data_IF_995671315441
#
_entry.id   IF_995671315441
#
_cell.length_a   1.000
_cell.length_b   1.000
_cell.length_c   1.000
_cell.angle_alpha   90.00
_cell.angle_beta   90.00
_cell.angle_gamma   90.00
#
_symmetry.space_group_name_H-M   'P 1'
#
loop_
_entity.id
_entity.type
_entity.pdbx_description
1 polymer ?
#
# COMPACT_ATOMS: atom_id res chain seq x y z
N UNK A 1 23.76 -48.01 2.73
CA UNK A 1 22.36 -47.51 3.34
C UNK A 1 22.57 -47.32 5.10
N UNK A 2 22.62 -45.86 4.83
CA UNK A 2 22.09 -44.97 6.06
C UNK A 2 21.36 -43.88 5.80
N UNK A 3 19.83 -44.01 6.45
CA UNK A 3 19.19 -43.20 6.83
C UNK A 3 19.75 -41.32 7.53
N UNK A 4 19.71 -40.44 7.02
CA UNK A 4 19.36 -39.32 7.26
C UNK A 4 18.62 -38.43 7.10
N UNK A 5 17.27 -37.96 7.52
CA UNK A 5 16.12 -37.24 7.02
C UNK A 5 16.45 -35.86 8.55
N UNK A 6 16.73 -34.95 7.69
CA UNK A 6 16.24 -33.51 8.18
C UNK A 6 15.03 -33.09 7.86
N UNK A 7 14.43 -33.53 8.82
CA UNK A 7 13.50 -32.55 9.27
C UNK A 7 13.96 -31.29 10.18
N UNK A 8 13.57 -29.65 9.29
CA UNK A 8 13.77 -29.03 10.09
C UNK A 8 12.26 -27.89 10.42
N UNK A 9 12.16 -27.87 11.62
CA UNK A 9 11.02 -27.61 11.79
C UNK A 9 11.38 -26.16 11.92
N UNK A 10 10.50 -25.14 11.67
CA UNK A 10 10.24 -23.96 11.04
C UNK A 10 9.53 -23.62 12.79
N UNK A 11 9.82 -23.06 14.10
CA UNK A 11 9.37 -22.72 15.07
C UNK A 11 8.64 -21.25 14.65
N UNK A 12 7.63 -21.07 14.99
CA UNK A 12 6.76 -20.20 15.27
C UNK A 12 6.66 -19.49 16.56
N UNK A 13 7.15 -18.45 16.86
CA UNK A 13 7.18 -17.71 17.91
C UNK A 13 7.95 -16.08 17.50
N UNK A 14 7.18 -15.07 17.85
CA UNK A 14 7.08 -14.09 18.41
C UNK A 14 5.58 -13.10 18.39
N UNK A 15 4.80 -13.45 19.50
CA UNK A 15 3.85 -11.88 19.39
C UNK A 15 4.79 -11.15 20.41
N UNK A 16 5.48 -10.30 20.01
CA UNK A 16 5.66 -8.94 20.54
C UNK A 16 5.43 -7.59 19.36
N UNK A 17 4.83 -6.58 20.36
CA UNK A 17 4.57 -5.56 19.78
C UNK A 17 4.63 -4.71 19.15
N UNK A 18 6.06 -4.80 18.41
CA UNK A 18 6.64 -3.67 17.76
C UNK A 18 6.43 -3.27 16.43
N UNK A 19 6.18 -2.63 15.98
CA UNK A 19 5.85 -1.60 14.46
C UNK A 19 5.87 -2.86 13.29
N UNK A 20 4.59 -2.69 13.00
CA UNK A 20 4.68 -4.01 11.60
C UNK A 20 5.49 -4.04 10.88
N UNK A 21 7.02 -4.12 10.52
CA UNK A 21 7.51 -4.19 9.19
C UNK A 21 6.74 -5.37 8.45
N UNK A 22 6.82 -4.32 7.10
CA UNK A 22 6.22 -5.75 6.09
C UNK A 22 7.57 -6.83 5.98
N UNK A 23 7.64 -7.57 5.60
CA UNK A 23 8.53 -8.72 5.49
C UNK A 23 8.40 -8.74 3.79
N UNK A 24 9.62 -8.84 3.08
CA UNK A 24 9.77 -9.19 1.57
C UNK A 24 8.89 -10.13 1.08
N UNK A 25 8.00 -10.10 0.12
CA UNK A 25 7.67 -11.10 -0.49
C UNK A 25 8.13 -12.11 -0.97
N UNK A 26 9.61 -12.01 -1.12
CA UNK A 26 10.56 -13.17 -1.82
C UNK A 26 11.88 -12.61 -0.99
N UNK A 27 13.17 -13.18 -1.64
CA UNK A 27 14.24 -12.93 -0.96
C UNK A 27 15.02 -11.66 -1.31
N UNK A 28 15.10 -10.54 -0.46
CA UNK A 28 15.82 -9.45 -0.06
C UNK A 28 16.99 -9.25 0.14
N UNK A 29 17.79 -9.24 -0.62
CA UNK A 29 19.48 -8.71 0.01
C UNK A 29 20.01 -7.81 1.19
N UNK A 30 20.49 -8.95 1.81
CA UNK A 30 20.68 -8.27 3.19
C UNK A 30 21.28 -7.16 3.69
N UNK A 31 21.75 -5.98 2.79
CA UNK A 31 22.18 -5.27 3.00
C UNK A 31 20.70 -3.96 2.63
N UNK A 32 19.92 -4.50 1.91
CA UNK A 32 18.78 -3.64 1.81
C UNK A 32 18.25 -2.75 3.54
N UNK A 33 17.54 -1.62 3.37
CA UNK A 33 17.06 -1.16 4.25
C UNK A 33 16.12 -1.65 5.42
N UNK A 34 16.18 -1.84 6.56
CA UNK A 34 15.06 -2.48 7.33
C UNK A 34 14.08 -1.97 7.93
N UNK A 35 14.28 -0.36 7.81
CA UNK A 35 12.99 -0.16 7.84
C UNK A 35 12.07 -0.06 6.76
N UNK A 36 12.14 -0.76 5.55
CA UNK A 36 10.95 -0.97 4.47
C UNK A 36 9.89 -1.54 4.84
N UNK A 37 8.69 -0.59 3.76
CA UNK A 37 7.57 -0.38 4.44
C UNK A 37 6.78 -0.67 2.99
N UNK A 38 7.48 -0.96 1.89
CA UNK A 38 6.98 -1.44 0.84
C UNK A 38 7.80 -2.13 -0.68
N UNK A 39 8.37 -2.96 -0.94
CA UNK A 39 8.83 -3.82 -1.65
C UNK A 39 8.52 -3.79 -2.93
N UNK A 40 8.90 -4.14 -3.68
CA UNK A 40 8.80 -4.29 -5.02
C UNK A 40 9.46 -5.85 -5.51
N UNK A 41 8.56 -6.57 -5.97
CA UNK A 41 9.36 -8.02 -6.98
C UNK A 41 10.00 -7.43 -8.59
N UNK A 42 11.08 -7.68 -8.71
CA UNK A 42 11.99 -7.24 -9.83
C UNK A 42 11.98 -8.32 -10.84
N UNK A 43 11.62 -8.12 -12.28
CA UNK A 43 11.69 -8.78 -13.46
C UNK A 43 13.31 -8.87 -14.16
N UNK A 44 13.57 -10.03 -15.30
CA UNK A 44 14.84 -9.50 -15.98
C UNK A 44 14.44 -8.18 -16.89
N UNK A 45 13.40 -7.82 -16.85
CA UNK A 45 13.68 -6.56 -17.75
C UNK A 45 13.80 -5.26 -16.84
N UNK A 46 13.64 -5.20 -15.72
CA UNK A 46 13.43 -3.90 -14.91
C UNK A 46 14.68 -2.90 -15.24
N UNK A 47 14.75 -1.73 -14.68
CA UNK A 47 16.22 -0.70 -14.74
C UNK A 47 15.64 0.46 -13.78
N UNK A 48 16.41 0.54 -13.14
CA UNK A 48 16.49 1.50 -11.54
C UNK A 48 15.32 2.82 -12.28
N UNK A 49 15.71 3.41 -13.68
CA UNK A 49 15.24 4.74 -14.41
C UNK A 49 13.85 4.50 -14.36
N UNK A 50 13.33 3.36 -14.80
CA UNK A 50 11.38 2.90 -14.81
C UNK A 50 11.21 2.61 -13.21
N UNK A 51 12.06 2.49 -11.88
CA UNK A 51 11.51 1.69 -11.45
C UNK A 51 11.64 2.91 -10.39
N UNK A 52 12.42 3.23 -10.24
CA UNK A 52 12.48 4.71 -9.10
C UNK A 52 11.27 6.00 -9.31
N UNK A 53 11.04 6.23 -10.64
CA UNK A 53 10.02 6.79 -10.71
C UNK A 53 8.63 6.19 -10.68
N UNK A 54 8.55 4.89 -10.83
CA UNK A 54 7.31 4.29 -10.68
C UNK A 54 6.86 4.24 -9.76
N UNK A 55 7.81 4.52 -8.20
CA UNK A 55 7.35 4.49 -6.64
C UNK A 55 7.52 5.90 -6.42
N UNK A 56 7.78 7.00 -7.38
CA UNK A 56 7.60 8.31 -7.05
C UNK A 56 8.88 8.46 -6.27
N UNK A 57 10.19 7.85 -6.79
CA UNK A 57 11.15 8.18 -6.00
C UNK A 57 12.52 8.51 -6.97
N UNK A 58 13.32 8.61 -6.69
CA UNK A 58 14.78 8.81 -7.27
C UNK A 58 15.50 7.82 -7.28
N UNK A 59 16.55 7.75 -8.44
CA UNK A 59 17.35 6.57 -8.78
C UNK A 59 18.32 6.39 -7.52
N UNK A 60 18.32 7.95 -6.85
CA UNK A 60 19.74 7.98 -5.68
C UNK A 60 19.13 7.13 -4.07
N UNK A 61 17.85 7.54 -3.92
CA UNK A 61 17.02 6.90 -3.10
C UNK A 61 16.85 5.76 -3.07
N UNK A 62 16.55 5.46 -4.79
CA UNK A 62 16.51 3.37 -4.78
C UNK A 62 17.49 2.81 -4.19
N UNK A 63 18.94 3.13 -4.77
CA UNK A 63 20.28 3.00 -4.11
C UNK A 63 20.58 2.98 -3.00
N UNK A 64 19.94 4.17 -2.24
CA UNK A 64 19.95 4.27 -0.30
C UNK A 64 18.89 3.29 -0.41
N UNK A 65 18.54 2.86 -0.62
CA UNK A 65 16.89 1.65 0.19
C UNK A 65 17.74 0.70 -0.58
N UNK A 66 18.31 -0.06 -1.32
CA UNK A 66 19.36 -1.47 -1.73
C UNK A 66 20.46 -0.87 -2.11
N UNK A 67 21.38 -1.28 -1.32
CA UNK A 67 22.71 -0.49 -1.37
C UNK A 67 23.20 -1.53 -2.62
N UNK A 68 22.80 -2.89 -3.16
CA UNK A 68 23.42 -3.92 -3.41
C UNK A 68 23.46 -2.85 -5.61
N UNK A 69 22.16 -2.46 -5.87
CA UNK A 69 21.96 -1.68 -6.57
C UNK A 69 22.94 -0.23 -7.10
N UNK A 70 24.26 -0.05 -6.39
CA UNK A 70 25.20 1.38 -6.38
C UNK A 70 26.04 1.02 -7.64
N UNK A 71 26.23 -0.32 -7.94
CA UNK A 71 27.20 -0.93 -8.73
C UNK A 71 26.80 -0.67 -10.69
N UNK A 72 25.75 -1.51 -10.62
CA UNK A 72 25.35 -1.59 -11.90
C UNK A 72 23.87 -1.21 -11.86
N UNK A 73 22.87 -0.92 -11.17
CA UNK A 73 21.45 -0.94 -11.17
C UNK A 73 20.88 -2.04 -11.57
N UNK A 74 21.16 -2.88 -11.75
CA UNK A 74 20.95 -4.24 -12.23
C UNK A 74 19.82 -5.24 -11.22
N UNK A 75 18.84 -5.69 -11.87
CA UNK A 75 18.00 -6.34 -10.84
C UNK A 75 18.49 -7.79 -10.92
N UNK A 76 18.25 -8.65 -9.72
CA UNK A 76 17.94 -10.03 -10.08
C UNK A 76 16.42 -10.58 -10.04
N UNK A 77 16.40 -11.07 -11.45
CA UNK A 77 14.83 -11.69 -11.68
C UNK A 77 14.46 -12.39 -10.48
N UNK A 78 12.80 -11.82 -9.83
CA UNK A 78 11.72 -12.70 -8.77
C UNK A 78 12.98 -12.13 -7.23
N UNK A 79 13.99 -11.27 -7.49
CA UNK A 79 14.21 -10.48 -6.02
C UNK A 79 13.52 -9.47 -5.22
N UNK A 80 13.40 -8.92 -3.98
CA UNK A 80 12.72 -8.26 -3.64
C UNK A 80 13.76 -6.90 -3.39
N UNK A 81 13.25 -5.85 -3.69
CA UNK A 81 13.70 -4.66 -3.96
C UNK A 81 12.81 -3.71 -2.72
N UNK A 82 13.67 -2.80 -1.88
CA UNK A 82 12.86 -1.75 -1.15
C UNK A 82 12.56 -0.65 -2.01
N UNK A 83 11.31 0.13 -1.92
CA UNK A 83 10.71 1.24 -2.74
C UNK A 83 9.84 2.44 -1.66
N UNK A 84 9.43 1.70 -0.59
CA UNK A 84 9.53 2.68 0.07
C UNK A 84 10.04 2.40 1.92
N UNK A 85 10.63 3.49 1.99
CA UNK A 85 11.15 3.89 3.48
C UNK A 85 10.05 4.12 4.47
N UNK A 86 9.98 3.79 5.55
CA UNK A 86 9.15 4.34 6.77
C UNK A 86 7.85 4.87 6.91
N UNK A 87 6.58 4.14 5.99
CA UNK A 87 5.58 4.86 5.68
C UNK A 87 5.46 6.05 4.48
N UNK A 88 6.93 6.24 3.83
CA UNK A 88 6.75 7.50 2.50
C UNK A 88 6.72 8.72 3.94
N UNK A 89 7.06 8.66 4.92
CA UNK A 89 7.15 9.58 5.66
C UNK A 89 9.18 9.73 5.92
N UNK A 90 9.80 10.87 5.22
CA UNK A 90 10.81 11.36 5.38
C UNK A 90 11.40 11.52 7.13
N UNK A 91 12.40 11.34 7.16
CA UNK A 91 13.13 11.53 8.17
C UNK A 91 13.49 12.66 8.87
N UNK A 92 12.69 13.44 9.93
CA UNK A 92 12.24 14.09 9.99
C UNK A 92 13.47 15.71 10.26
N UNK A 93 14.86 15.00 9.76
CA UNK A 93 15.92 16.44 9.92
C UNK A 93 15.98 16.58 8.47
N UNK A 94 15.40 15.81 7.67
CA UNK A 94 15.93 15.91 6.23
C UNK A 94 15.66 17.01 5.81
N UNK A 95 16.43 17.90 5.21
CA UNK A 95 16.26 19.41 4.68
C UNK A 95 15.11 19.18 3.86
N UNK A 96 14.29 20.58 3.62
CA UNK A 96 13.12 20.13 1.92
C UNK A 96 13.78 19.94 1.03
N UNK A 97 14.22 19.11 0.28
CA UNK A 97 14.26 18.94 -0.91
C UNK A 97 14.17 19.20 -1.69
N UNK A 98 14.40 20.39 -2.44
CA UNK A 98 13.99 21.61 -3.07
C UNK A 98 14.32 20.42 -4.44
N UNK A 99 13.20 20.13 -5.14
CA UNK A 99 13.48 19.14 -6.20
C UNK A 99 13.26 20.54 -7.40
N UNK A 100 14.26 20.62 -8.04
CA UNK A 100 15.16 21.02 -9.00
C UNK A 100 14.26 20.25 -10.30
N UNK A 101 12.94 21.38 -10.55
CA UNK A 101 12.14 21.09 -11.85
C UNK A 101 13.50 20.71 -12.94
N UNK A 102 13.61 19.86 -13.29
CA UNK A 102 14.65 19.28 -14.51
C UNK A 102 13.64 19.72 -15.64
N UNK A 103 14.16 21.59 -16.44
CA UNK A 103 13.62 21.77 -17.79
C UNK A 103 14.06 21.30 -18.68
N UNK A 104 13.01 20.49 -19.44
CA UNK A 104 13.08 19.80 -20.78
C UNK A 104 13.57 20.87 -21.80
N UNK A 105 14.64 20.79 -22.50
CA UNK A 105 15.14 21.74 -23.16
C UNK A 105 14.48 20.96 -24.50
N UNK A 106 13.52 21.38 -25.52
CA UNK A 106 13.02 20.82 -25.97
C UNK A 106 12.72 21.96 -27.23
N UNK A 107 13.16 21.97 -28.48
CA UNK A 107 13.54 23.26 -29.62
C UNK A 107 11.98 23.06 -29.94
N UNK A 108 11.54 24.45 -30.15
CA UNK A 108 10.24 24.97 -30.48
C UNK A 108 9.79 24.30 -31.48
N UNK A 109 8.45 23.60 -31.87
CA UNK A 109 7.56 23.72 -32.77
C UNK A 109 5.78 23.85 -31.39
N UNK A 110 5.41 25.35 -32.37
CA UNK A 110 4.42 25.92 -31.74
C UNK A 110 2.97 25.15 -31.98
N UNK A 111 1.95 24.21 -31.30
CA UNK A 111 0.58 25.00 -30.97
C UNK A 111 0.11 24.59 -30.28
N UNK A 112 -0.59 25.57 -29.70
CA UNK A 112 -1.56 25.65 -27.90
C UNK A 112 -2.56 24.75 -27.95
N UNK A 113 -1.95 24.31 -26.75
CA UNK A 113 -3.52 23.28 -26.04
C UNK A 113 -2.67 23.83 -24.39
N UNK A 114 -3.36 24.93 -23.83
CA UNK A 114 -3.14 25.14 -22.64
C UNK A 114 -4.35 23.95 -21.64
N UNK A 115 -3.67 22.96 -21.55
CA UNK A 115 -4.60 21.88 -20.18
C UNK A 115 -3.90 22.75 -19.15
N UNK A 116 -3.99 23.77 -17.93
CA UNK A 116 -3.16 24.42 -16.87
C UNK A 116 -3.70 23.28 -15.98
N UNK A 117 -3.70 22.28 -15.34
CA UNK A 117 -3.91 21.84 -13.77
C UNK A 117 -4.14 22.74 -12.88
N UNK A 118 -5.04 23.46 -12.09
CA UNK A 118 -4.81 24.23 -11.08
C UNK A 118 -3.86 23.39 -10.15
N UNK A 119 -2.55 24.05 -9.82
CA UNK A 119 -2.19 23.62 -8.59
C UNK A 119 -3.05 23.75 -7.32
N UNK A 120 -3.89 22.91 -7.02
CA UNK A 120 -4.67 23.20 -6.05
C UNK A 120 -3.98 23.28 -4.19
N UNK A 121 -3.32 24.21 -4.08
CA UNK A 121 -2.96 24.63 -2.54
C UNK A 121 -4.26 24.79 -1.03
N UNK A 122 -3.81 23.62 -0.78
CA UNK A 122 -4.60 23.90 0.68
C UNK A 122 -4.00 23.75 1.53
N UNK A 123 -4.09 24.89 1.88
CA UNK A 123 -3.49 25.34 3.49
C UNK A 123 -3.84 24.82 4.66
N UNK A 124 -3.06 24.58 6.17
CA UNK A 124 -2.51 23.75 6.48
C UNK A 124 -3.17 23.42 7.29
N UNK A 125 -3.15 22.01 7.51
CA UNK A 125 -3.91 20.74 8.23
C UNK A 125 -2.97 20.26 8.81
N UNK A 126 -3.05 20.09 9.85
CA UNK A 126 -2.67 18.50 11.08
C UNK A 126 -1.88 18.26 11.39
N UNK A 127 -1.03 19.11 10.83
CA UNK A 127 1.01 19.25 11.09
C UNK A 127 1.60 18.25 10.89
N UNK A 128 0.94 17.23 9.68
CA UNK A 128 1.47 16.53 8.49
C UNK A 128 1.80 17.42 7.04
N UNK A 129 3.03 16.88 6.87
CA UNK A 129 2.89 17.22 5.30
C UNK A 129 2.62 16.33 4.46
N UNK A 130 1.33 17.05 3.56
CA UNK A 130 0.80 15.75 2.51
C UNK A 130 2.12 15.92 1.41
N UNK A 131 2.89 14.75 1.38
CA UNK A 131 3.80 14.45 -0.24
C UNK A 131 2.77 14.85 -1.37
N UNK A 132 3.42 15.64 -2.30
CA UNK A 132 2.84 15.98 -3.71
C UNK A 132 3.41 15.19 -4.87
N UNK A 133 2.68 14.98 -5.89
CA UNK A 133 1.02 15.08 -6.47
C UNK A 133 0.16 14.39 -5.30
N UNK A 134 -1.25 14.99 -5.35
CA UNK A 134 -2.60 14.03 -5.14
C UNK A 134 -3.33 14.26 -5.70
N UNK A 135 -4.74 13.63 -5.69
CA UNK A 135 -5.87 13.57 -6.45
C UNK A 135 -6.69 14.73 -5.59
N UNK A 136 -7.35 15.60 -6.31
CA UNK A 136 -8.41 16.61 -5.66
C UNK A 136 -9.55 15.97 -4.74
N UNK A 137 -9.53 16.55 -3.45
CA UNK A 137 -10.76 15.78 -2.72
C UNK A 137 -10.79 14.47 -1.66
N UNK A 138 -9.15 14.49 -1.71
CA UNK A 138 -8.36 13.50 -0.36
C UNK A 138 -7.96 14.42 0.72
N UNK A 139 -9.04 13.70 2.24
CA UNK A 139 -8.98 14.20 3.04
C UNK A 139 -7.71 14.84 3.88
N UNK A 140 -8.10 16.23 4.73
CA UNK A 140 -7.21 16.57 5.51
C UNK A 140 -6.76 16.25 6.22
N UNK A 141 -7.20 15.29 7.04
CA UNK A 141 -6.70 14.38 8.89
C UNK A 141 -5.60 13.72 7.68
N UNK A 142 -5.31 13.22 6.85
CA UNK A 142 -4.73 11.86 6.39
C UNK A 142 -3.44 12.32 7.44
N UNK A 143 -2.62 11.46 7.84
CA UNK A 143 -1.92 11.03 8.63
C UNK A 143 -0.51 9.59 7.83
N UNK A 144 -0.95 9.26 7.11
CA UNK A 144 -0.39 7.94 6.15
C UNK A 144 -0.83 8.08 4.56
N UNK A 145 0.56 8.35 3.83
CA UNK A 145 0.31 8.31 2.33
C UNK A 145 0.52 6.97 1.64
N UNK A 146 -0.03 6.63 0.39
CA UNK A 146 0.17 5.74 -0.49
C UNK A 146 0.62 6.44 -1.97
N UNK A 147 1.79 6.15 -2.29
CA UNK A 147 2.19 6.39 -3.84
C UNK A 147 1.34 5.26 -4.59
N UNK A 148 0.49 5.68 -5.35
CA UNK A 148 -0.27 5.13 -6.60
C UNK A 148 0.48 5.45 -7.68
N UNK A 149 1.43 4.37 -8.33
CA UNK A 149 2.09 3.60 -9.46
C UNK A 149 1.48 3.59 -10.69
N UNK A 150 1.93 3.87 -11.85
CA UNK A 150 1.36 3.43 -12.58
C UNK A 150 1.10 2.03 -12.98
N UNK A 151 -0.22 2.01 -13.49
CA UNK A 151 -0.79 0.15 -13.71
C UNK A 151 -1.28 -0.75 -11.73
N UNK A 152 -1.14 0.42 -10.88
CA UNK A 152 -1.19 -0.31 -9.96
C UNK A 152 -2.88 -0.19 -9.53
N UNK A 153 -3.55 -1.46 -9.07
CA UNK A 153 -5.12 -1.21 -9.03
C UNK A 153 -5.72 -0.76 -7.35
N UNK A 154 -7.03 -0.53 -6.74
CA UNK A 154 -7.20 -0.11 -6.02
C UNK A 154 -7.42 -1.10 -5.05
N UNK A 155 -7.85 -2.56 -5.23
CA UNK A 155 -7.80 -3.97 -4.41
C UNK A 155 -6.29 -4.66 -4.33
N UNK A 156 -5.06 -4.08 -5.06
CA UNK A 156 -3.24 -3.81 -4.44
C UNK A 156 -3.52 -3.62 -2.86
N UNK A 157 -3.91 -1.98 -3.20
CA UNK A 157 -4.02 -0.92 -2.50
C UNK A 157 -4.75 -1.27 -0.79
N UNK A 158 -5.63 -1.18 -1.09
CA UNK A 158 -6.38 -1.62 -0.12
C UNK A 158 -6.17 -2.95 0.52
N UNK A 159 -5.46 -4.31 -0.42
CA UNK A 159 -5.07 -5.61 0.39
C UNK A 159 -3.99 -5.45 0.82
N UNK A 160 -2.72 -4.41 0.15
CA UNK A 160 -0.99 -4.12 0.82
C UNK A 160 -1.82 -3.36 2.30
N UNK A 161 -2.29 -2.24 2.39
CA UNK A 161 -2.73 -1.39 3.64
C UNK A 161 -3.55 -1.91 4.83
N UNK A 162 -3.95 -2.85 4.49
CA UNK A 162 -5.01 -3.68 5.58
C UNK A 162 -6.41 -2.69 6.00
N UNK A 163 -6.74 -1.74 4.86
CA UNK A 163 -7.75 -1.33 4.75
C UNK A 163 -9.14 -1.72 4.24
N UNK A 164 -10.22 -1.38 3.96
CA UNK A 164 -11.73 -1.83 3.20
C UNK A 164 -11.33 -0.74 2.14
N UNK A 165 -12.42 -1.32 1.28
CA UNK A 165 -12.24 0.29 0.09
C UNK A 165 -13.29 1.26 0.35
N UNK A 166 -14.47 1.42 1.16
CA UNK A 166 -14.97 2.44 1.94
C UNK A 166 -14.06 3.06 2.44
N UNK A 167 -13.28 3.10 3.21
CA UNK A 167 -12.20 3.75 4.56
C UNK A 167 -11.57 4.42 2.97
N UNK A 168 -10.81 3.57 2.27
CA UNK A 168 -10.18 4.09 1.24
C UNK A 168 -10.94 5.29 0.27
N UNK A 169 -12.23 4.83 -0.23
CA UNK A 169 -12.86 5.85 -0.91
C UNK A 169 -13.42 6.91 0.21
N UNK A 170 -13.43 7.01 1.42
CA UNK A 170 -13.86 7.79 2.53
C UNK A 170 -12.86 8.94 2.54
N UNK A 171 -11.62 8.36 2.45
CA UNK A 171 -10.35 9.17 2.77
C UNK A 171 -10.07 9.64 0.97
N UNK A 172 -10.34 9.37 0.10
CA UNK A 172 -9.87 9.68 -1.20
C UNK A 172 -11.64 9.75 -2.34
N UNK A 173 -12.46 10.39 -1.73
CA UNK A 173 -14.11 10.33 -2.75
C UNK A 173 -13.76 10.10 -4.05
N UNK A 174 -12.87 11.22 -4.56
CA UNK A 174 -12.67 11.07 -5.94
C UNK A 174 -12.45 10.14 -6.62
N UNK A 175 -11.55 9.06 -5.77
CA UNK A 175 -11.78 7.53 -6.49
C UNK A 175 -13.09 6.87 -7.17
N UNK A 176 -14.38 6.94 -6.33
CA UNK A 176 -15.45 6.69 -6.55
C UNK A 176 -15.06 4.92 -5.49
N UNK A 177 -17.00 4.53 -5.86
CA UNK A 177 -16.83 3.03 -5.55
C UNK A 177 -16.35 1.96 -6.27
N UNK A 178 -15.89 2.23 -7.35
CA UNK A 178 -15.73 1.16 -8.25
C UNK A 178 -14.34 1.77 -8.59
N UNK A 179 -13.60 2.42 -7.97
CA UNK A 179 -12.34 2.74 -7.66
C UNK A 179 -12.00 3.38 -9.47
N UNK A 180 -12.92 3.46 -10.52
CA UNK A 180 -12.32 3.77 -12.01
C UNK A 180 -11.47 5.38 -12.02
N UNK A 181 -12.04 6.20 -10.47
CA UNK A 181 -11.93 7.43 -10.74
C UNK A 181 -10.58 7.59 -9.82
N UNK A 182 -9.24 6.76 -9.61
CA UNK A 182 -8.05 6.42 -9.22
C UNK A 182 -7.26 6.61 -10.09
N UNK A 183 -6.59 8.11 -9.36
CA UNK A 183 -5.41 8.38 -10.51
C UNK A 183 -4.14 8.16 -9.99
N UNK A 184 -3.29 7.72 -11.66
CA UNK A 184 -1.57 7.19 -11.18
C UNK A 184 -0.85 8.03 -10.79
N UNK A 185 0.40 7.81 -10.26
CA UNK A 185 1.66 8.85 -10.46
C UNK A 185 0.93 10.01 -9.54
N UNK A 186 0.29 9.43 -8.30
CA UNK A 186 0.20 10.65 -7.34
C UNK A 186 -0.08 10.11 -5.70
N UNK A 187 -0.05 10.93 -4.51
CA UNK A 187 -0.23 10.34 -3.18
C UNK A 187 -1.56 10.09 -3.06
N UNK A 188 -1.93 8.95 -2.76
CA UNK A 188 -3.83 8.61 -1.95
C UNK A 188 -3.77 8.32 -0.38
N UNK A 189 -4.73 8.94 0.28
CA UNK A 189 -5.09 8.72 2.23
C UNK A 189 -5.05 7.03 2.45
N UNK A 190 -4.41 6.50 2.73
CA UNK A 190 -4.55 5.67 3.63
C UNK A 190 -4.34 5.11 4.94
N UNK A 191 -4.63 6.53 5.92
CA UNK A 191 -4.98 6.48 7.36
C UNK A 191 -5.00 7.60 7.90
N UNK A 192 -5.95 8.23 8.44
CA UNK A 192 -6.25 9.32 9.26
C UNK A 192 -6.05 9.21 10.28
N UNK A 193 -5.90 10.25 11.19
CA UNK A 193 -5.67 11.11 12.75
C UNK A 193 -7.09 10.13 13.26
N UNK A 194 -6.54 8.98 14.50
CA UNK A 194 -7.67 8.70 15.25
C UNK A 194 -7.90 6.99 14.70
N UNK A 195 -7.34 6.66 13.66
CA UNK A 195 -7.46 5.62 12.82
C UNK A 195 -8.39 5.45 11.94
N UNK A 196 -8.40 4.26 11.15
CA UNK A 196 -9.60 3.17 10.57
C UNK A 196 -10.54 2.78 11.80
N UNK A 197 -11.62 2.90 11.45
CA UNK A 197 -12.81 2.09 12.08
C UNK A 197 -12.76 0.98 12.16
N UNK A 198 -12.49 -0.22 12.95
CA UNK A 198 -12.25 -1.51 12.99
C UNK A 198 -13.85 -2.08 12.17
N UNK A 199 -13.46 -2.34 10.73
CA UNK A 199 -14.45 -3.10 9.99
C UNK A 199 -14.42 -4.24 10.72
N UNK A 200 -16.06 -4.46 10.95
CA UNK A 200 -16.29 -5.63 11.88
C UNK A 200 -15.04 -7.17 11.39
N UNK A 201 -14.20 -7.59 12.30
CA UNK A 201 -13.39 -8.70 12.07
C UNK A 201 -14.93 -9.99 11.79
N UNK A 202 -15.12 -10.71 11.07
CA UNK A 202 -15.33 -11.45 10.52
C UNK A 202 -14.72 -12.37 11.79
N UNK A 203 -14.77 -12.83 12.69
CA UNK A 203 -14.49 -14.04 13.72
C UNK A 203 -14.60 -15.00 12.85
N UNK A 204 -14.08 -15.74 12.20
CA UNK A 204 -13.87 -17.61 11.45
C UNK A 204 -14.83 -18.11 13.07
N UNK A 205 -15.93 -19.18 12.98
CA UNK A 205 -16.81 -19.10 13.95
C UNK A 205 -16.48 -19.93 14.55
N UNK A 206 -15.95 -20.04 15.84
CA UNK A 206 -15.73 -20.78 16.43
C UNK A 206 -16.96 -21.95 17.07
N UNK A 207 -16.39 -23.17 16.25
CA UNK A 207 -17.79 -24.15 16.60
C UNK A 207 -17.63 -24.31 18.01
N UNK A 208 -18.89 -23.68 18.74
CA UNK A 208 -19.15 -24.58 19.95
C UNK A 208 -20.57 -25.23 20.09
N UNK A 209 -19.96 -26.58 19.94
CA UNK A 209 -20.53 -27.56 20.60
C UNK A 209 -21.50 -27.16 21.87
N UNK A 210 -22.74 -27.36 21.81
CA UNK A 210 -23.31 -27.79 22.60
C UNK A 210 -24.80 -27.16 22.49
N UNK A 211 -25.91 -28.63 22.22
CA UNK A 211 -27.60 -28.44 22.97
C UNK A 211 -28.55 -27.47 22.72
N UNK A 212 -29.26 -27.95 22.07
CA UNK A 212 -31.25 -27.71 22.02
C UNK A 212 -31.73 -27.72 20.94
N UNK A 213 -32.69 -28.89 20.88
CA UNK A 213 -33.68 -28.39 19.71
C UNK A 213 -33.78 -28.45 18.62
N UNK A 214 -32.62 -29.38 18.05
CA UNK A 214 -32.71 -30.25 16.37
C UNK A 214 -33.12 -29.68 15.43
N UNK A 215 -33.11 -28.58 15.19
CA UNK A 215 -33.26 -28.00 13.47
C UNK A 215 -32.67 -27.41 13.02
N UNK A 216 -31.31 -27.64 11.99
CA UNK A 216 -30.28 -26.50 11.28
C UNK A 216 -31.17 -25.73 10.60
N UNK A 217 -30.90 -24.55 10.71
CA UNK A 217 -31.11 -23.46 9.98
C UNK A 217 -29.83 -23.16 9.12
N UNK A 218 -30.24 -23.31 7.12
CA UNK A 218 -29.49 -22.89 6.71
C UNK A 218 -29.05 -21.30 6.45
N UNK A 219 -28.04 -20.97 6.66
CA UNK A 219 -26.86 -20.00 6.65
C UNK A 219 -26.92 -19.48 5.20
N UNK A 220 -26.92 -18.43 4.52
CA UNK A 220 -27.38 -17.06 5.34
C UNK A 220 -28.64 -17.19 5.56
N UNK A 221 -29.19 -16.13 6.57
CA UNK A 221 -30.46 -15.97 6.69
C UNK A 221 -31.03 -14.58 6.62
N UNK A 222 -32.01 -13.90 6.11
CA UNK A 222 -32.02 -12.44 5.53
C UNK A 222 -32.80 -11.86 6.50
N UNK A 223 -32.50 -10.21 7.05
CA UNK A 223 -32.93 -9.43 8.17
C UNK A 223 -34.57 -9.41 8.05
N UNK A 224 -35.14 -9.70 8.98
CA UNK A 224 -36.30 -9.95 9.09
C UNK A 224 -37.12 -11.20 9.48
N UNK A 225 -36.38 -12.56 8.84
CA UNK A 225 -36.95 -14.11 8.84
C UNK A 225 -37.68 -13.97 10.44
N UNK A 226 -39.13 -14.81 10.53
CA UNK A 226 -39.53 -14.76 11.35
C UNK A 226 -38.99 -16.03 12.58
N UNK A 227 -38.85 -16.09 14.28
CA UNK A 227 -37.63 -16.96 14.28
C UNK A 227 -38.28 -18.24 15.26
N UNK A 228 -39.94 -18.83 14.53
CA UNK A 228 -40.51 -19.88 15.08
C UNK A 228 -40.98 -20.56 13.39
N UNK A 229 -39.98 -20.41 12.34
CA UNK A 229 -40.55 -20.78 10.75
C UNK A 229 -39.82 -23.03 11.63
N UNK A 230 -41.07 -23.73 11.04
CA UNK A 230 -41.28 -25.19 11.18
C UNK A 230 -40.75 -25.65 10.08
N UNK A 231 -40.40 -25.31 8.67
CA UNK A 231 -39.78 -25.80 7.72
C UNK A 231 -39.44 -24.17 6.81
N UNK A 232 -38.41 -24.77 5.87
CA UNK A 232 -37.56 -23.82 4.83
C UNK A 232 -38.38 -23.95 3.53
N UNK A 233 -38.52 -23.44 2.46
CA UNK A 233 -38.92 -24.08 1.48
C UNK A 233 -38.15 -23.03 0.13
#
# INVERSE_FOLDING_TARGET
MKFLLFSSLFTQLFCLGTARFEPPPTTADPSTIKDCTWWFVAKASDTCDQIAPSYGINVEQLVRYNPILATSCTFVDGASYCVEQNFGVPPVDSPPTTVASSTPTTLATSTKFSSTLPATSTTPGNGVVTPQPTQPGMVSNCNKFHWVAQGVVCSQIISYQKITRDEFVQWNPTVGQDCSGMWANVNACVGVIGGSTPSPVTTKPTTTTSVGNGVQTPQPTRPGMVTNCKKFH
#
